data_IF_696432436849
#
_entry.id   IF_696432436849
#
_cell.length_a   1.000
_cell.length_b   1.000
_cell.length_c   1.000
_cell.angle_alpha   90.00
_cell.angle_beta   90.00
_cell.angle_gamma   90.00
#
_symmetry.space_group_name_H-M   'P 1'
#
loop_
_entity.id
_entity.type
_entity.pdbx_description
1 polymer ?
#
# COMPACT_ATOMS: atom_id res chain seq x y z
N UNK A 1 -2.48 -11.06 14.67
CA UNK A 1 -1.54 -9.92 15.41
C UNK A 1 -0.48 -9.58 15.20
N UNK A 2 0.26 -8.59 14.54
CA UNK A 2 1.49 -8.15 14.10
C UNK A 2 2.50 -7.74 15.48
N UNK A 3 3.82 -7.98 15.28
CA UNK A 3 4.57 -7.42 16.29
C UNK A 3 5.24 -6.15 15.82
N UNK A 4 5.83 -5.46 16.86
CA UNK A 4 6.55 -4.55 16.56
C UNK A 4 7.66 -4.26 15.37
N UNK A 5 8.00 -5.24 15.31
CA UNK A 5 8.88 -5.27 14.10
C UNK A 5 8.50 -5.66 12.98
N UNK A 6 7.30 -5.82 12.66
CA UNK A 6 6.67 -6.46 11.42
C UNK A 6 6.03 -5.28 11.18
N UNK A 7 5.32 -4.20 12.17
CA UNK A 7 4.64 -3.29 11.82
C UNK A 7 5.65 -2.10 11.40
N UNK A 8 6.96 -2.01 11.70
CA UNK A 8 7.71 -1.47 11.36
C UNK A 8 8.24 -1.48 9.84
N UNK A 9 8.62 -2.82 9.48
CA UNK A 9 8.66 -3.75 8.20
C UNK A 9 7.47 -2.97 7.73
N UNK A 10 6.63 -3.26 8.04
CA UNK A 10 5.50 -2.68 6.77
C UNK A 10 5.38 -1.43 6.35
N UNK A 11 5.66 -0.52 7.67
CA UNK A 11 5.65 0.77 7.56
C UNK A 11 7.23 1.40 6.19
N UNK A 12 8.23 0.61 6.35
CA UNK A 12 9.50 0.61 5.38
C UNK A 12 9.37 0.24 3.97
N UNK A 13 8.81 -1.06 4.11
CA UNK A 13 8.28 -1.62 2.96
C UNK A 13 7.13 -0.68 2.24
N UNK A 14 5.97 -0.16 2.84
CA UNK A 14 5.13 0.57 2.48
C UNK A 14 5.47 2.00 1.87
N UNK A 15 6.68 2.27 2.68
CA UNK A 15 7.38 3.52 2.19
C UNK A 15 8.44 3.86 0.58
N UNK A 16 8.84 2.59 0.99
CA UNK A 16 9.88 1.78 -0.40
C UNK A 16 8.98 1.84 -1.51
N UNK A 17 7.85 0.86 -1.41
CA UNK A 17 6.95 0.39 -2.80
C UNK A 17 5.27 0.66 -2.50
N UNK A 18 5.55 2.18 -2.81
CA UNK A 18 4.18 3.60 -3.38
C UNK A 18 3.10 2.91 -3.90
N UNK A 19 3.29 1.94 -4.85
CA UNK A 19 2.66 1.14 -5.29
C UNK A 19 2.04 -0.15 -5.10
N UNK A 20 2.37 -1.07 -4.04
CA UNK A 20 2.64 -2.23 -3.63
C UNK A 20 1.21 -2.18 -2.72
N UNK A 21 0.34 -3.60 -3.07
CA UNK A 21 -1.29 -3.91 -3.09
C UNK A 21 -1.10 -3.96 -1.42
N UNK A 22 -1.90 -4.42 -0.62
CA UNK A 22 -2.16 -4.79 0.57
C UNK A 22 -1.75 -6.46 0.49
N UNK A 23 -2.01 -6.89 -0.72
CA UNK A 23 -1.54 -8.70 -0.65
C UNK A 23 -0.38 -8.57 -1.35
N UNK A 24 0.15 -8.03 -1.81
CA UNK A 24 1.83 -8.12 -2.15
C UNK A 24 2.39 -8.23 -0.78
N UNK A 25 1.95 -6.62 -0.15
CA UNK A 25 2.53 -6.58 1.48
C UNK A 25 2.46 -7.84 2.46
N UNK A 26 1.45 -8.29 2.17
CA UNK A 26 0.84 -9.24 2.84
C UNK A 26 1.82 -10.97 2.25
N UNK A 27 2.34 -10.88 1.35
CA UNK A 27 3.20 -12.31 0.89
C UNK A 27 4.29 -12.21 1.31
N UNK A 28 4.76 -10.84 1.28
CA UNK A 28 6.43 -10.54 1.62
C UNK A 28 6.28 -10.59 2.83
N UNK A 29 5.39 -10.33 3.60
CA UNK A 29 6.17 -9.94 5.51
C UNK A 29 5.76 -11.82 5.45
N UNK A 30 5.01 -12.11 5.12
CA UNK A 30 4.76 -13.96 5.20
C UNK A 30 6.25 -14.57 4.78
N UNK A 31 7.03 -14.13 3.87
CA UNK A 31 7.94 -14.20 3.31
C UNK A 31 9.13 -14.44 4.41
N UNK A 32 9.36 -13.05 4.51
CA UNK A 32 10.19 -12.59 5.79
C UNK A 32 10.19 -12.87 6.73
N UNK A 33 8.84 -12.81 7.37
CA UNK A 33 8.70 -13.19 8.68
C UNK A 33 7.96 -14.76 9.43
N UNK A 34 7.75 -15.22 8.32
CA UNK A 34 6.56 -16.15 8.41
C UNK A 34 5.07 -16.35 8.77
N UNK A 35 5.00 -14.78 9.40
CA UNK A 35 3.90 -14.16 9.52
C UNK A 35 2.83 -14.01 8.78
N UNK A 36 2.01 -14.23 8.21
CA UNK A 36 0.29 -14.49 7.84
C UNK A 36 -0.47 -12.94 8.67
N UNK A 37 -0.18 -12.17 7.90
CA UNK A 37 -1.17 -10.96 8.54
C UNK A 37 -2.28 -10.92 7.12
N UNK A 38 -3.32 -10.39 7.89
CA UNK A 38 -4.72 -10.29 6.77
C UNK A 38 -4.98 -9.18 6.36
N UNK A 39 -5.35 -8.61 4.89
CA UNK A 39 -5.04 -7.50 4.19
C UNK A 39 -5.90 -6.71 5.29
N UNK A 40 -7.00 -6.50 6.18
CA UNK A 40 -6.89 -5.89 7.05
C UNK A 40 -6.71 -5.49 7.87
N UNK A 41 -5.43 -6.46 8.51
CA UNK A 41 -4.53 -5.68 9.53
C UNK A 41 -3.44 -5.30 8.59
N UNK A 42 -3.03 -5.15 7.55
CA UNK A 42 -2.29 -4.52 6.92
C UNK A 42 -2.89 -2.97 6.56
N UNK A 43 -3.88 -3.05 6.28
CA UNK A 43 -4.61 -1.36 6.23
C UNK A 43 -4.74 -0.66 7.09
N UNK A 44 -5.03 -1.45 8.45
CA UNK A 44 -4.93 -0.68 9.62
C UNK A 44 -4.17 -0.15 10.20
N UNK A 45 -2.40 -1.19 10.17
CA UNK A 45 -1.20 -0.71 10.31
C UNK A 45 -0.65 0.59 9.01
N UNK A 46 -1.03 0.43 8.16
CA UNK A 46 -0.53 1.58 7.34
C UNK A 46 -1.62 2.66 7.30
N UNK A 47 -2.55 2.68 7.80
CA UNK A 47 -3.08 3.82 7.99
C UNK A 47 -2.55 4.74 9.60
N UNK A 48 -2.55 3.45 10.18
CA UNK A 48 -1.97 4.18 11.41
C UNK A 48 -0.78 4.79 11.48
N UNK A 49 -0.06 4.25 10.57
CA UNK A 49 1.13 4.72 9.92
C UNK A 49 1.16 6.25 8.97
N UNK A 50 0.05 6.49 8.56
CA UNK A 50 -0.39 7.69 7.14
C UNK A 50 0.00 7.01 6.15
N UNK A 51 0.60 5.69 5.48
CA UNK A 51 0.64 5.21 3.98
C UNK A 51 0.09 4.83 3.34
N UNK A 52 -1.21 5.08 4.03
CA UNK A 52 -2.60 4.45 3.17
C UNK A 52 -3.46 5.75 2.95
N UNK A 53 -2.76 6.34 1.92
CA UNK A 53 -3.86 7.75 1.38
C UNK A 53 -4.96 7.40 0.74
N UNK A 54 -5.82 7.99 1.42
CA UNK A 54 -7.35 8.02 0.70
C UNK A 54 -7.38 7.63 -1.35
N UNK A 55 -8.39 6.53 -1.46
CA UNK A 55 -8.69 6.37 -2.95
C UNK A 55 -9.68 8.12 -2.93
N UNK A 56 -9.20 8.64 -4.32
CA UNK A 56 -10.54 9.83 -4.81
C UNK A 56 -11.57 8.79 -5.03
N UNK A 57 -12.82 9.51 -4.26
CA UNK A 57 -13.93 8.95 -4.32
C UNK A 57 -14.67 8.44 -6.07
N UNK A 58 -13.82 9.02 -7.02
CA UNK A 58 -14.33 9.67 -8.18
C UNK A 58 -12.96 8.82 -9.07
N UNK A 59 -13.04 8.15 -9.92
CA UNK A 59 -12.21 7.94 -11.44
C UNK A 59 -12.86 8.48 -12.19
N UNK A 60 -12.20 9.68 -12.26
CA UNK A 60 -12.99 10.77 -13.59
C UNK A 60 -12.36 9.85 -14.85
N UNK A 61 -13.00 8.81 -15.43
CA UNK A 61 -12.23 8.60 -17.19
C UNK A 61 -12.31 9.92 -17.45
N UNK A 62 -10.34 10.14 -17.52
CA UNK A 62 -10.23 10.86 -18.67
C UNK A 62 -9.99 10.23 -19.72
N UNK A 63 -10.81 10.63 -20.89
CA UNK A 63 -10.68 10.01 -22.17
C UNK A 63 -9.67 10.45 -22.96
N UNK A 64 -9.03 9.59 -23.54
CA UNK A 64 -7.42 9.51 -23.97
C UNK A 64 -7.04 10.55 -24.80
N UNK A 65 -7.77 11.65 -25.25
CA UNK A 65 -7.37 12.58 -26.00
C UNK A 65 -6.74 13.76 -24.45
N UNK A 66 -7.06 13.85 -23.56
CA UNK A 66 -6.28 14.66 -22.45
C UNK A 66 -4.71 14.68 -21.99
N UNK A 67 -4.10 13.29 -22.57
CA UNK A 67 -3.38 12.80 -21.65
C UNK A 67 -1.93 13.74 -22.34
N UNK A 68 -2.23 14.04 -23.93
CA UNK A 68 -0.78 14.20 -24.34
C UNK A 68 -0.27 15.60 -24.16
N UNK A 69 -1.18 16.99 -23.46
CA UNK A 69 -0.29 18.16 -23.26
C UNK A 69 0.78 18.02 -21.70
N UNK A 70 0.80 17.00 -21.01
CA UNK A 70 1.67 16.83 -19.91
C UNK A 70 2.96 16.79 -19.86
N UNK A 71 3.43 16.40 -21.35
CA UNK A 71 4.63 16.33 -21.59
C UNK A 71 4.98 17.19 -23.08
N UNK A 72 5.54 18.15 -22.83
CA UNK A 72 6.14 18.79 -23.36
C UNK A 72 7.51 18.29 -23.58
#
# INVERSE_FOLDING_TARGET
MTTASEDRYLALTGRRNRKATARQLSSELAAATGTVASRQTIYRRLNEEGLYARKPRVCVLLSSEKKRDRFN
#
